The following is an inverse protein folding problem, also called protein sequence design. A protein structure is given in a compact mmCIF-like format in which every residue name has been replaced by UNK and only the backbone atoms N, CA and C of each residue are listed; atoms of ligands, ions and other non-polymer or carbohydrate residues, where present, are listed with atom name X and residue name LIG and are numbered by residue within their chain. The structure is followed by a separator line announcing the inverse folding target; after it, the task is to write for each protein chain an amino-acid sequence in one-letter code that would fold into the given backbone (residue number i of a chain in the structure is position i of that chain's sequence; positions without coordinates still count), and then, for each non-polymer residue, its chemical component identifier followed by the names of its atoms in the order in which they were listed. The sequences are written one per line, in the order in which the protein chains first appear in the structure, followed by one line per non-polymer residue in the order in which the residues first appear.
data_IF_263294582299
#
_entry.id   IF_263294582299
#
_cell.length_a   1.000
_cell.length_b   1.000
_cell.length_c   1.000
_cell.angle_alpha   90.00
_cell.angle_beta   90.00
_cell.angle_gamma   90.00
#
_symmetry.space_group_name_H-M   'P 1'
#
loop_
_entity.id
_entity.type
_entity.pdbx_description
1 polymer ?
#
# COMPACT_ATOMS: atom_id res chain seq x y z
N UNK A 1 -3.38 -25.99 -11.07
CA UNK A 1 -2.71 -25.02 -11.59
C UNK A 1 -3.46 -23.49 -10.77
N UNK A 2 -4.62 -23.50 -10.56
CA UNK A 2 -5.36 -22.20 -9.95
C UNK A 2 -4.37 -22.09 -8.33
N UNK A 3 -3.77 -22.73 -8.06
CA UNK A 3 -3.32 -22.41 -6.54
C UNK A 3 -2.36 -21.61 -6.54
N UNK A 4 -1.26 -21.95 -7.77
CA UNK A 4 0.14 -21.31 -7.79
C UNK A 4 -0.29 -19.76 -8.04
N UNK A 5 -1.06 -19.27 -9.29
CA UNK A 5 -1.58 -17.92 -9.48
C UNK A 5 -1.90 -17.24 -8.00
N UNK A 6 -2.68 -18.03 -7.02
CA UNK A 6 -2.81 -16.38 -6.32
C UNK A 6 -2.03 -16.77 -5.29
N UNK A 7 -0.85 -17.30 -5.40
CA UNK A 7 0.03 -16.94 -4.43
C UNK A 7 1.26 -16.20 -5.39
N UNK A 8 1.28 -16.14 -6.29
CA UNK A 8 2.18 -14.97 -7.33
C UNK A 8 1.55 -14.00 -7.30
N UNK A 9 0.17 -13.49 -7.37
CA UNK A 9 -0.82 -12.56 -6.95
C UNK A 9 -0.37 -12.03 -5.32
N UNK A 10 -0.16 -12.73 -4.47
CA UNK A 10 -0.32 -12.36 -2.83
C UNK A 10 0.93 -11.96 -3.34
N UNK A 11 2.23 -12.81 -3.65
CA UNK A 11 3.75 -12.03 -3.52
C UNK A 11 3.96 -10.63 -4.33
N UNK A 12 3.37 -11.12 -5.43
CA UNK A 12 3.19 -9.64 -6.20
C UNK A 12 2.78 -8.04 -5.70
N UNK A 13 1.20 -8.44 -4.74
CA UNK A 13 0.82 -7.27 -4.11
C UNK A 13 1.70 -6.62 -3.18
N UNK A 14 2.41 -8.13 -2.55
CA UNK A 14 3.14 -7.90 -1.19
C UNK A 14 4.61 -6.90 -1.66
N UNK A 15 5.16 -7.59 -2.47
CA UNK A 15 6.56 -6.56 -3.44
C UNK A 15 5.60 -5.23 -3.59
N UNK A 16 4.83 -4.99 -4.14
CA UNK A 16 4.02 -3.59 -4.52
C UNK A 16 3.96 -2.23 -2.92
N UNK A 17 3.43 -3.36 -2.22
CA UNK A 17 2.41 -2.72 -1.13
C UNK A 17 4.07 -2.43 0.06
N UNK A 18 4.54 -3.38 0.18
CA UNK A 18 6.42 -2.91 1.22
C UNK A 18 6.65 -1.96 0.86
N UNK A 19 7.22 -1.98 -0.94
CA UNK A 19 7.98 -1.10 -1.98
C UNK A 19 7.46 0.44 -1.74
N UNK A 20 6.09 0.76 -1.59
CA UNK A 20 5.47 1.72 -1.72
C UNK A 20 5.04 2.38 -0.06
N UNK A 21 5.22 1.42 0.40
CA UNK A 21 5.62 2.06 2.15
C UNK A 21 6.85 2.88 2.43
N UNK A 22 7.73 1.62 2.24
CA UNK A 22 9.47 2.18 2.27
C UNK A 22 9.68 3.60 1.16
N UNK A 23 8.87 3.69 -0.01
CA UNK A 23 8.88 4.27 -1.04
C UNK A 23 8.42 6.05 0.42
N UNK A 24 6.99 5.59 0.44
CA UNK A 24 6.86 6.91 1.58
C UNK A 24 7.50 7.13 2.37
N UNK A 25 7.49 6.30 3.35
CA UNK A 25 8.36 6.75 4.36
C UNK A 25 9.35 7.74 4.51
N UNK A 26 10.70 7.38 2.55
CA UNK A 26 11.37 7.99 2.44
C UNK A 26 10.88 9.79 2.08
N UNK A 27 9.63 9.44 0.95
CA UNK A 27 9.47 10.91 0.76
C UNK A 27 8.67 11.58 1.81
N UNK A 28 8.38 10.77 2.87
CA UNK A 28 7.92 12.35 4.57
C UNK A 28 8.52 12.81 5.30
N UNK A 29 9.68 11.73 5.00
CA UNK A 29 11.00 12.45 5.76
C UNK A 29 11.80 13.61 5.37
N UNK A 30 11.67 13.59 3.97
CA UNK A 30 11.79 14.94 3.03
C UNK A 30 10.81 16.27 3.28
N UNK A 31 9.56 15.58 2.83
CA UNK A 31 8.43 16.55 2.26
C UNK A 31 8.04 16.87 3.70
N UNK A 32 7.80 16.29 5.01
CA UNK A 32 7.16 16.53 6.11
C UNK A 32 7.87 17.20 7.16
N UNK A 33 8.68 15.83 8.08
CA UNK A 33 9.67 15.66 8.95
C UNK A 33 10.03 14.76 9.13
N UNK A 34 11.10 14.65 9.76
CA UNK A 34 11.64 12.93 9.84
C UNK A 34 10.74 12.02 10.87
N UNK A 35 10.51 12.81 11.91
CA UNK A 35 9.72 12.26 13.05
C UNK A 35 8.62 11.59 12.67
N UNK A 36 7.76 12.30 11.38
CA UNK A 36 6.41 11.71 10.87
C UNK A 36 6.36 10.72 9.63
N UNK A 37 8.01 10.48 9.13
CA UNK A 37 7.94 9.53 8.24
C UNK A 37 7.49 8.45 8.84
N UNK A 38 7.68 7.79 9.95
CA UNK A 38 7.09 6.76 10.42
C UNK A 38 5.55 6.09 10.44
N UNK A 39 4.34 7.71 10.57
CA UNK A 39 3.22 7.97 10.18
C UNK A 39 3.12 6.99 8.57
N UNK A 40 3.84 7.05 7.65
CA UNK A 40 3.82 5.73 6.85
C UNK A 40 3.14 4.10 7.45
N UNK A 41 3.82 4.17 8.20
CA UNK A 41 3.76 2.73 8.31
C UNK A 41 2.25 2.51 9.45
N UNK A 42 2.38 3.42 9.97
CA UNK A 42 0.61 3.42 10.73
C UNK A 42 -0.49 3.81 10.06
N UNK A 43 -0.27 4.37 9.30
CA UNK A 43 -1.19 4.63 7.70
C UNK A 43 -1.02 3.69 6.93
N UNK A 44 -0.24 2.51 7.17
CA UNK A 44 -0.41 1.02 6.02
C UNK A 44 -0.71 -0.07 6.63
N UNK A 45 -0.50 0.11 8.18
CA UNK A 45 -1.61 -0.74 8.68
C UNK A 45 -2.70 -0.60 9.36
N UNK A 46 -3.10 0.97 9.69
CA UNK A 46 -4.40 1.16 9.19
C UNK A 46 -5.35 1.22 8.19
N UNK A 47 -4.86 1.05 7.17
CA UNK A 47 -5.18 0.94 5.85
C UNK A 47 -5.68 -0.85 5.69
N UNK A 48 -4.59 -1.10 5.49
CA UNK A 48 -4.53 -2.88 5.63
C UNK A 48 -5.96 -3.35 7.12
N UNK A 49 -5.81 -2.82 8.25
CA UNK A 49 -6.42 -2.96 9.17
C UNK A 49 -8.14 -3.15 8.91
N UNK A 50 -8.30 -1.52 8.14
CA UNK A 50 -9.88 -1.47 7.67
C UNK A 50 -10.12 -2.09 6.08
N UNK A 51 -9.05 -2.38 5.35
CA UNK A 51 -9.29 -3.41 4.13
C UNK A 51 -9.96 -4.69 5.07
N UNK A 52 -9.24 -5.35 6.23
CA UNK A 52 -9.44 -7.00 6.31
C UNK A 52 -10.69 -6.83 6.97
N UNK A 53 -10.79 -5.57 7.85
CA UNK A 53 -12.38 -5.72 8.64
C UNK A 53 -13.54 -5.75 8.16
N UNK A 54 -13.49 -4.53 6.44
CA UNK A 54 -14.43 -4.93 5.53
C UNK A 54 -14.74 -6.73 5.22
N UNK A 55 -13.48 -7.20 4.87
CA UNK A 55 -13.65 -8.19 4.35
C UNK A 55 -14.26 -9.19 5.19
N UNK A 56 -14.22 -8.87 6.68
CA UNK A 56 -14.24 -9.91 7.98
C UNK A 56 -16.07 -9.72 7.82
N UNK A 57 -16.64 -7.91 7.69
CA UNK A 57 -17.65 -8.24 7.63
C UNK A 57 -18.27 -8.47 6.56
N UNK A 58 -18.12 -8.06 5.45
CA UNK A 58 -18.96 -8.69 4.01
C UNK A 58 -18.38 -10.52 3.55
N UNK A 59 -18.59 -11.19 4.45
CA UNK A 59 -17.44 -12.38 4.49
C UNK A 59 -18.32 -13.51 3.45
N UNK A 60 -19.95 -13.27 3.90
CA UNK A 60 -20.89 -14.02 3.71
C UNK A 60 -20.97 -13.18 1.79
N UNK A 61 -21.03 -12.23 1.78
CA UNK A 61 -21.58 -12.04 0.84
C UNK A 61 -19.96 -12.35 -0.74
N UNK A 62 -18.69 -11.93 0.01
CA UNK A 62 -17.55 -12.07 -0.75
C UNK A 62 -17.84 -13.28 -1.34
N UNK A 63 -18.30 -14.17 -0.42
CA UNK A 63 -18.23 -16.01 -0.64
C UNK A 63 -18.57 -16.23 -2.14
N UNK A 64 -19.76 -15.11 -2.73
CA UNK A 64 -19.93 -15.79 -4.08
C UNK A 64 -19.56 -15.34 -5.33
N UNK A 65 -18.67 -14.23 -4.96
CA UNK A 65 -17.36 -13.61 -5.75
C UNK A 65 -16.23 -14.56 -6.28
N UNK A 66 -15.65 -14.43 -7.79
CA UNK A 66 -14.65 -14.58 -8.06
C UNK A 66 -13.56 -14.23 -7.51
N UNK A 67 -12.74 -15.14 -6.64
CA UNK A 67 -11.61 -14.94 -5.96
C UNK A 67 -10.36 -14.11 -7.07
N UNK A 68 -10.57 -14.86 -7.96
CA UNK A 68 -9.02 -14.30 -9.35
C UNK A 68 -9.80 -12.38 -9.76
N UNK A 69 -11.04 -12.33 -9.77
CA UNK A 69 -11.55 -11.51 -10.34
C UNK A 69 -11.30 -10.01 -8.94
N UNK A 70 -11.66 -10.57 -8.01
CA UNK A 70 -11.74 -10.03 -6.56
C UNK A 70 -9.96 -9.28 -6.62
N UNK A 71 -9.06 -10.26 -6.68
CA UNK A 71 -7.64 -10.28 -6.60
C UNK A 71 -7.10 -8.84 -7.79
N UNK A 72 -7.46 -9.61 -8.72
CA UNK A 72 -7.05 -8.56 -10.16
C UNK A 72 -8.12 -7.30 -9.71
N UNK A 73 -8.73 -6.86 -9.29
CA UNK A 73 -9.31 -5.36 -9.10
C UNK A 73 -9.13 -4.80 -7.84
N UNK A 74 -8.72 -5.58 -6.81
CA UNK A 74 -8.01 -4.70 -5.70
C UNK A 74 -6.46 -4.21 -6.40
N UNK A 75 -5.77 -4.97 -7.09
CA UNK A 75 -4.43 -4.92 -7.72
C UNK A 75 -4.38 -3.42 -8.26
N UNK A 76 -5.25 -3.70 -9.39
CA UNK A 76 -5.40 -2.24 -10.20
C UNK A 76 -5.66 -1.13 -9.23
N UNK A 77 -6.76 -1.60 -8.62
CA UNK A 77 -7.22 -0.63 -7.92
C UNK A 77 -5.88 0.03 -6.34
N UNK A 78 -5.21 -0.67 -6.11
CA UNK A 78 -4.00 -0.62 -5.72
C UNK A 78 -2.90 0.40 -6.00
N UNK A 79 -2.93 -0.03 -7.84
CA UNK A 79 -1.81 0.24 -8.28
C UNK A 79 -2.56 1.82 -8.60
N UNK A 80 -3.89 2.44 -8.91
CA UNK A 80 -4.39 3.44 -9.22
C UNK A 80 -4.01 4.48 -7.65
N UNK A 81 -4.60 3.95 -6.56
CA UNK A 81 -4.42 5.04 -5.31
C UNK A 81 -3.38 4.89 -5.12
N UNK A 82 -2.09 4.21 -5.56
CA UNK A 82 -0.74 4.39 -5.50
C UNK A 82 -0.10 6.13 -6.71
N UNK A 83 -1.01 5.88 -7.38
CA UNK A 83 -0.55 6.80 -8.49
C UNK A 83 -1.57 8.36 -8.11
N UNK A 84 -2.51 8.07 -7.18
CA UNK A 84 -3.15 8.89 -6.92
C UNK A 84 -2.80 9.82 -5.83
N UNK A 85 -1.68 8.85 -4.84
CA UNK A 85 -0.95 9.40 -4.00
C UNK A 85 0.25 10.46 -4.32
N UNK A 86 0.96 9.73 -5.64
CA UNK A 86 1.90 10.23 -5.87
C UNK A 86 1.31 12.19 -6.09
N UNK A 87 -0.05 11.84 -7.63
CA UNK A 87 0.06 13.07 -7.52
C UNK A 87 -0.88 13.99 -6.51
N UNK A 88 -1.51 13.80 -5.24
CA UNK A 88 -1.58 14.73 -4.37
C UNK A 88 -0.26 14.87 -3.60
N UNK A 89 0.74 14.42 -3.39
CA UNK A 89 1.94 15.05 -3.25
C UNK A 89 2.40 15.94 -3.69
N UNK A 90 2.38 15.91 -5.25
CA UNK A 90 2.40 17.16 -6.02
C UNK A 90 1.83 18.57 -5.89
N UNK A 91 -0.01 17.81 -6.09
CA UNK A 91 -0.38 19.00 -5.77
C UNK A 91 -1.11 19.40 -4.75
N UNK A 92 -0.97 18.88 -3.70
CA UNK A 92 -1.15 19.02 -1.98
C UNK A 92 0.29 19.20 -1.08
N UNK A 93 0.85 20.48 -1.49
CA UNK A 93 2.23 20.92 -0.84
C UNK A 93 1.99 20.51 0.63
N UNK A 94 2.40 19.32 1.86
CA UNK A 94 2.05 19.54 3.33
C UNK A 94 2.58 20.69 3.54
N UNK A 95 1.32 21.29 4.11
CA UNK A 95 1.68 22.60 4.78
C UNK A 95 1.94 22.22 6.30
N UNK A 96 3.19 22.56 6.48
CA UNK A 96 3.93 22.02 8.05
C UNK A 96 4.63 23.77 8.06
N UNK A 97 4.94 24.40 7.53
CA UNK A 97 6.04 25.30 8.07
C UNK A 97 4.77 26.62 8.66
N UNK A 98 4.39 26.58 9.69
CA UNK A 98 3.76 27.67 10.71
C UNK A 98 4.80 28.69 10.49
N UNK A 99 5.25 29.40 9.82
CA UNK A 99 6.34 30.66 9.73
C UNK A 99 7.57 30.54 11.11
N UNK A 100 7.72 32.08 10.90
CA UNK A 100 9.63 31.50 11.89
C UNK A 100 9.12 31.29 13.43
N UNK A 101 8.01 30.80 13.76
CA UNK A 101 7.90 30.56 15.25
C UNK A 101 7.93 28.94 15.53
N UNK A 102 8.22 28.36 14.47
CA UNK A 102 9.12 26.81 14.95
C UNK A 102 8.29 26.08 15.66
N UNK A 103 7.06 26.34 15.39
CA UNK A 103 6.42 25.12 16.83
C UNK A 103 5.76 24.43 15.67
N UNK A 104 5.33 23.24 15.59
CA UNK A 104 4.39 22.27 15.06
C UNK A 104 2.87 22.23 16.17
N UNK A 105 2.30 23.31 15.74
CA UNK A 105 0.95 23.99 16.53
C UNK A 105 -0.27 23.17 15.77
N UNK A 106 -0.63 22.84 14.80
CA UNK A 106 -1.37 22.40 13.93
C UNK A 106 -1.93 21.15 13.28
N UNK A 107 -2.22 20.13 13.16
CA UNK A 107 -2.37 19.20 12.42
C UNK A 107 -3.50 19.77 11.50
N UNK A 108 -2.65 20.54 10.11
CA UNK A 108 -3.63 20.71 8.94
C UNK A 108 -5.20 19.48 8.06
N UNK A 109 -6.02 20.19 7.27
CA UNK A 109 -6.64 19.45 7.04
C UNK A 109 -6.26 19.07 5.58
N UNK A 110 -5.38 19.30 5.20
CA UNK A 110 -4.06 18.95 4.05
C UNK A 110 -3.12 17.82 4.73
N UNK A 111 -2.88 18.04 5.79
CA UNK A 111 -2.26 16.40 6.16
C UNK A 111 -3.06 15.59 6.68
N UNK A 112 -3.87 15.93 7.20
CA UNK A 112 -5.17 14.65 7.34
C UNK A 112 -5.67 13.81 5.97
N UNK A 113 -5.73 14.80 4.95
CA UNK A 113 -6.17 14.58 3.46
C UNK A 113 -4.80 13.57 3.26
N UNK A 114 -3.87 13.78 2.88
CA UNK A 114 -2.74 13.03 2.51
C UNK A 114 -2.48 12.26 3.35
N UNK A 115 -2.27 11.82 4.75
CA UNK A 115 -2.30 10.78 5.49
C UNK A 115 -3.50 9.69 5.00
N UNK A 116 -4.97 9.79 5.04
CA UNK A 116 -6.16 9.37 4.48
C UNK A 116 -6.41 8.81 3.25
N UNK A 117 -5.71 9.40 2.28
CA UNK A 117 -5.37 9.04 1.19
C UNK A 117 -4.21 8.18 0.95
N UNK A 118 -3.68 8.19 1.32
CA UNK A 118 -1.88 7.41 1.39
C UNK A 118 -2.77 5.74 2.36
N UNK A 119 -3.77 5.73 2.83
CA UNK A 119 -4.09 4.83 3.30
C UNK A 119 -4.81 3.70 1.99
N UNK A 120 -5.12 4.26 1.60
CA UNK A 120 -6.03 3.78 0.40
C UNK A 120 -5.57 2.24 -0.48
N UNK A 121 -3.71 2.40 -1.03
CA UNK A 121 -3.56 1.70 -1.15
C UNK A 121 -3.13 0.38 -0.33
N UNK A 122 -2.71 0.60 1.21
CA UNK A 122 -3.13 -0.58 1.68
C UNK A 122 -4.26 -1.13 2.16
N UNK A 123 -5.57 0.03 2.33
CA UNK A 123 -6.71 -0.89 2.25
C UNK A 123 -7.05 -1.83 0.95
N UNK A 124 -6.48 -1.11 -0.39
CA UNK A 124 -6.87 -2.50 -1.09
C UNK A 124 -6.24 -3.89 -1.34
N UNK A 125 -4.40 -3.27 -0.27
CA UNK A 125 -3.86 -4.88 -0.15
C UNK A 125 -4.80 -5.70 0.66
N UNK A 126 -5.17 -5.21 2.30
CA UNK A 126 -6.32 -5.78 3.09
C UNK A 126 -7.16 -5.88 2.64
N UNK A 127 -7.93 -5.30 1.56
CA UNK A 127 -8.98 -6.43 1.02
C UNK A 127 -8.69 -7.52 0.14
N UNK A 128 -7.64 -7.44 -0.70
CA UNK A 128 -7.23 -8.50 -1.39
C UNK A 128 -6.54 -9.66 -0.35
N UNK A 129 -5.60 -9.73 0.48
CA UNK A 129 -4.93 -10.26 1.60
C UNK A 129 -6.06 -10.91 2.51
N UNK A 130 -6.65 -10.49 2.70
CA UNK A 130 -7.72 -10.56 4.30
C UNK A 130 -8.84 -11.83 3.16
N UNK A 131 -9.31 -11.36 2.12
CA UNK A 131 -10.30 -12.19 1.25
C UNK A 131 -9.46 -13.76 0.73
N UNK A 132 -8.39 -13.81 0.32
CA UNK A 132 -7.52 -14.68 0.38
C UNK A 132 -7.21 -15.66 1.43
N UNK A 133 -6.65 -15.15 2.67
CA UNK A 133 -6.27 -15.58 3.92
C UNK A 133 -7.48 -16.82 3.95
N UNK A 134 -8.76 -15.78 4.39
CA UNK A 134 -9.91 -16.32 4.70
C UNK A 134 -10.30 -17.43 3.69
N UNK A 135 -10.18 -17.40 2.16
CA UNK A 135 -11.17 -18.44 1.55
C UNK A 135 -9.78 -19.72 1.36
N UNK A 136 -8.79 -19.58 1.96
CA UNK A 136 -7.20 -20.20 1.71
C UNK A 136 -6.66 -20.86 3.18
N UNK A 137 -8.02 -20.60 3.77
CA UNK A 137 -7.51 -20.42 5.59
C UNK A 137 -6.44 -22.46 5.39
N UNK A 138 -6.61 -23.20 5.05
CA UNK A 138 -6.05 -24.19 4.81
C UNK A 138 -4.30 -24.59 4.53
N UNK A 139 -4.35 -23.37 3.23
CA UNK A 139 -2.89 -22.98 2.64
C UNK A 139 -2.16 -22.25 3.34
N UNK A 140 -2.43 -21.15 4.54
CA UNK A 140 -2.17 -20.23 5.07
C UNK A 140 -0.53 -19.97 4.93
N UNK A 141 0.09 -21.05 5.63
CA UNK A 141 1.29 -21.61 5.60
C UNK A 141 2.51 -21.27 4.58
N UNK A 142 1.41 -22.10 2.96
CA UNK A 142 2.31 -21.07 1.79
C UNK A 142 1.85 -19.83 1.01
N UNK A 143 0.86 -19.67 1.45
CA UNK A 143 0.75 -18.10 1.08
C UNK A 143 1.12 -16.91 2.17
N UNK A 144 1.67 -17.37 3.47
CA UNK A 144 2.05 -16.35 4.16
C UNK A 144 4.05 -16.15 3.68
N UNK A 145 4.36 -17.79 3.04
CA UNK A 145 5.19 -17.87 2.69
C UNK A 145 5.47 -16.74 1.29
N UNK A 146 4.75 -16.64 0.11
CA UNK A 146 4.39 -16.23 -0.81
C UNK A 146 4.66 -14.68 -0.48
N UNK A 147 3.70 -14.58 0.42
CA UNK A 147 3.70 -12.90 1.14
C UNK A 147 5.07 -12.21 1.89
N UNK A 148 6.18 -13.04 2.80
CA UNK A 148 7.20 -12.79 3.24
C UNK A 148 8.09 -12.52 2.11
N UNK A 149 8.54 -13.46 1.17
CA UNK A 149 9.14 -13.45 0.63
C UNK A 149 9.00 -12.09 -0.85
N UNK A 150 7.69 -12.24 -1.23
CA UNK A 150 7.46 -10.67 -1.80
C UNK A 150 7.40 -9.64 -1.16
N UNK A 151 7.25 -9.43 0.46
CA UNK A 151 7.67 -8.37 1.41
C UNK A 151 9.16 -7.87 0.81
N UNK A 152 9.96 -9.22 1.48
CA UNK A 152 11.32 -9.48 0.76
C UNK A 152 12.24 -8.24 -0.02
N UNK A 153 11.45 -9.04 -1.13
CA UNK A 153 11.81 -8.61 -2.77
C UNK A 153 11.52 -7.19 -2.47
N UNK A 154 10.19 -6.52 -1.88
CA UNK A 154 9.81 -5.05 -1.77
C UNK A 154 11.29 -4.20 -0.86
N UNK A 155 11.36 -4.79 -0.26
CA UNK A 155 12.49 -4.26 0.42
C UNK A 155 13.81 -4.17 -0.29
N UNK A 156 14.06 -4.82 -0.73
CA UNK A 156 15.23 -5.58 -1.66
C UNK A 156 15.27 -4.27 -2.89
N UNK A 157 14.34 -4.16 -3.29
CA UNK A 157 13.67 -3.77 -4.66
C UNK A 157 13.65 -1.36 -4.54
N UNK A 158 13.46 -1.61 -2.94
CA UNK A 158 13.30 -0.05 -2.58
C UNK A 158 14.60 0.66 -2.64
N UNK A 159 15.51 -0.13 -2.38
CA UNK A 159 17.09 0.41 -2.61
C UNK A 159 17.05 1.13 -3.82
N UNK A 160 17.65 0.06 -5.00
CA UNK A 160 18.18 0.76 -6.28
C UNK A 160 16.93 1.26 -6.43
N UNK A 161 15.37 1.24 -6.23
CA UNK A 161 14.54 1.98 -7.67
C UNK A 161 14.72 3.70 -6.38
N UNK A 162 14.95 3.91 -5.26
CA UNK A 162 15.14 4.69 -4.55
C UNK A 162 16.19 5.80 -5.29
N UNK A 163 16.94 4.87 -5.27
CA UNK A 163 18.73 5.10 -5.89
C UNK A 163 18.54 5.97 -6.93
N UNK A 164 17.90 5.41 -8.12
CA UNK A 164 18.15 5.93 -9.16
C UNK A 164 16.90 6.56 -10.02
N UNK A 165 15.48 6.21 -9.37
CA UNK A 165 14.58 7.18 -9.51
C UNK A 165 13.86 8.37 -8.85
N UNK A 166 14.65 8.21 -7.54
CA UNK A 166 14.23 9.18 -6.20
C UNK A 166 12.98 8.86 -6.35
N UNK A 167 12.30 9.62 -5.14
CA UNK A 167 10.86 8.96 -4.38
C UNK A 167 9.91 9.04 -5.47
N UNK A 168 9.31 9.90 -6.13
CA UNK A 168 7.95 9.97 -6.78
C UNK A 168 7.88 9.24 -7.65
N UNK A 169 9.22 9.08 -8.84
CA UNK A 169 9.16 7.70 -9.88
C UNK A 169 9.33 6.51 -8.92
N UNK A 170 10.13 6.27 -7.89
CA UNK A 170 9.63 4.98 -7.72
C UNK A 170 8.47 4.45 -7.23
N UNK A 171 7.79 5.91 -6.52
CA UNK A 171 6.54 5.32 -5.95
C UNK A 171 5.53 4.76 -6.89
N UNK A 172 5.40 5.70 -8.55
CA UNK A 172 4.78 5.44 -9.73
C UNK A 172 5.47 3.92 -10.33
N UNK A 173 6.68 3.22 -9.83
CA UNK A 173 7.08 2.67 -10.27
C UNK A 173 6.54 1.48 -9.55
N UNK A 174 6.15 1.29 -8.70
CA UNK A 174 5.44 0.74 -7.23
C UNK A 174 3.90 0.29 -7.73
N UNK A 175 3.26 1.68 -8.03
CA UNK A 175 1.93 1.35 -8.80
C UNK A 175 1.89 0.56 -9.93
N UNK A 176 3.17 0.87 -10.60
CA UNK A 176 2.59 0.03 -12.19
C UNK A 176 2.95 -1.60 -11.60
N UNK A 177 3.86 -1.45 -11.13
CA UNK A 177 3.96 -3.55 -10.59
C UNK A 177 2.78 -3.54 -10.04
N UNK A 178 2.09 -3.06 -8.95
CA UNK A 178 0.75 -3.33 -8.75
C UNK A 178 -0.19 -3.58 -9.30
N UNK A 179 -0.21 -2.47 -11.05
CA UNK A 179 -1.74 -3.11 -11.78
C UNK A 179 -0.91 -3.84 -12.41
N UNK A 180 0.08 -4.15 -12.93
CA UNK A 180 0.78 -5.57 -13.87
C UNK A 180 0.40 -7.29 -13.14
N UNK A 181 0.63 -6.80 -11.62
CA UNK A 181 0.10 -8.33 -11.34
C UNK A 181 -1.57 -8.85 -11.18
N UNK A 182 -2.26 -7.55 -11.43
CA UNK A 182 -3.92 -7.86 -11.56
C UNK A 182 -4.86 -7.57 -13.26
N UNK A 183 -3.59 -8.21 -14.08
CA UNK A 183 -3.80 -8.67 -15.23
C UNK A 183 -3.56 -10.37 -15.36
#
# INVERSE_FOLDING_TARGET
MRARGIGVGVGGLSVALLLTELVLTRIYSVTIWHHFAFLAVSVALLGAGVGSLIVHLLAARLARVELHAWLAGCAIACGLSIVAVDLALVHLPPDWYGGLTGAFTRVTPRLVALFSLSAAPFLCGGLALAAVFWRHGERVHRLYAWDLVGAGLGCLLAIPLLSLLGGPRALVAAGLLACLIGV
#
